data_IF_728072569333
#
_entry.id   IF_728072569333
#
_cell.length_a   1.000
_cell.length_b   1.000
_cell.length_c   1.000
_cell.angle_alpha   90.00
_cell.angle_beta   90.00
_cell.angle_gamma   90.00
#
_symmetry.space_group_name_H-M   'P 1'
#
loop_
_entity.id
_entity.type
_entity.pdbx_description
1 polymer ?
#
# COMPACT_ATOMS: atom_id res chain seq x y z
N UNK A 1 -33.87 -50.03 -19.22
CA UNK A 1 -33.21 -49.52 -17.47
C UNK A 1 -34.15 -49.48 -17.09
N UNK A 2 -34.06 -50.15 -15.56
CA UNK A 2 -35.45 -49.87 -14.57
C UNK A 2 -35.51 -48.77 -13.89
N UNK A 3 -37.00 -48.15 -13.63
CA UNK A 3 -36.90 -47.10 -13.41
C UNK A 3 -36.36 -46.26 -11.78
N UNK A 4 -35.84 -47.58 -11.66
CA UNK A 4 -35.42 -47.06 -10.03
C UNK A 4 -33.75 -47.17 -10.12
N UNK A 5 -33.32 -47.30 -10.80
CA UNK A 5 -32.17 -47.52 -11.51
C UNK A 5 -31.87 -46.25 -12.45
N UNK A 6 -32.83 -45.25 -12.97
CA UNK A 6 -32.57 -44.23 -13.49
C UNK A 6 -32.96 -42.97 -12.23
N UNK A 7 -33.71 -43.69 -11.69
CA UNK A 7 -33.97 -42.45 -9.70
C UNK A 7 -32.73 -42.10 -9.40
N UNK A 8 -32.14 -43.79 -9.36
CA UNK A 8 -30.89 -43.42 -8.34
C UNK A 8 -29.85 -42.99 -8.86
N UNK A 9 -29.57 -43.27 -10.70
CA UNK A 9 -28.65 -42.19 -11.44
C UNK A 9 -28.93 -40.86 -11.09
N UNK A 10 -29.66 -40.05 -11.34
CA UNK A 10 -30.62 -38.85 -10.89
C UNK A 10 -30.19 -38.56 -10.26
N UNK A 11 -30.32 -38.46 -9.20
CA UNK A 11 -30.10 -38.62 -7.47
C UNK A 11 -29.14 -38.46 -7.72
N UNK A 12 -28.06 -39.05 -7.90
CA UNK A 12 -26.77 -39.26 -7.55
C UNK A 12 -25.74 -37.61 -8.19
N UNK A 13 -26.11 -37.91 -9.66
CA UNK A 13 -25.95 -36.98 -10.65
C UNK A 13 -26.14 -35.63 -9.90
N UNK A 14 -27.78 -35.10 -9.07
CA UNK A 14 -27.53 -33.78 -8.71
C UNK A 14 -26.83 -33.75 -7.62
N UNK A 15 -27.02 -34.73 -6.55
CA UNK A 15 -25.69 -34.49 -5.40
C UNK A 15 -24.59 -34.50 -5.63
N UNK A 16 -23.43 -35.22 -6.90
CA UNK A 16 -22.18 -34.94 -7.17
C UNK A 16 -22.26 -33.56 -7.82
N UNK A 17 -23.46 -32.75 -8.33
CA UNK A 17 -23.83 -31.56 -8.96
C UNK A 17 -23.67 -30.55 -8.42
N UNK A 18 -24.24 -30.88 -6.92
CA UNK A 18 -24.38 -29.63 -5.79
C UNK A 18 -23.15 -29.99 -4.88
N UNK A 19 -22.34 -31.06 -4.80
CA UNK A 19 -21.27 -31.07 -4.17
C UNK A 19 -20.26 -29.98 -4.74
N UNK A 20 -20.28 -30.27 -6.27
CA UNK A 20 -19.40 -29.73 -7.36
C UNK A 20 -19.72 -28.35 -7.32
N UNK A 21 -20.64 -27.62 -6.88
CA UNK A 21 -21.19 -26.21 -7.07
C UNK A 21 -20.53 -25.74 -5.53
N UNK A 22 -20.78 -26.58 -4.83
CA UNK A 22 -19.87 -25.70 -3.67
C UNK A 22 -19.01 -26.30 -3.22
N UNK A 23 -17.99 -26.77 -3.26
CA UNK A 23 -16.67 -27.00 -3.37
C UNK A 23 -16.12 -25.90 -4.24
N UNK A 24 -16.80 -25.54 -5.88
CA UNK A 24 -16.12 -24.41 -6.39
C UNK A 24 -16.37 -23.38 -5.95
N UNK A 25 -17.80 -23.17 -5.44
CA UNK A 25 -17.51 -21.30 -5.02
C UNK A 25 -18.20 -21.41 -3.31
N UNK A 26 -17.43 -21.91 -2.75
CA UNK A 26 -18.01 -21.95 -1.00
C UNK A 26 -16.20 -22.12 -0.73
N UNK A 27 -16.07 -23.55 -1.34
CA UNK A 27 -14.71 -24.51 -0.50
C UNK A 27 -13.07 -23.62 -0.62
N UNK A 28 -12.98 -23.84 -2.25
CA UNK A 28 -11.92 -23.11 -3.16
C UNK A 28 -11.92 -21.73 -3.05
N UNK A 29 -12.43 -20.77 -3.09
CA UNK A 29 -12.10 -19.34 -3.35
C UNK A 29 -12.51 -18.96 -1.23
N UNK A 30 -12.58 -19.79 -0.24
CA UNK A 30 -12.53 -19.32 0.97
C UNK A 30 -10.83 -18.99 1.33
N UNK A 31 -10.82 -18.30 2.02
CA UNK A 31 -8.97 -17.90 1.99
C UNK A 31 -8.34 -18.79 2.92
N UNK A 32 -8.99 -18.66 3.81
CA UNK A 32 -8.14 -20.45 4.72
C UNK A 32 -7.31 -21.49 4.28
N UNK A 33 -8.52 -21.95 2.66
CA UNK A 33 -8.02 -23.17 2.04
C UNK A 33 -6.85 -22.86 1.24
N UNK A 34 -6.70 -21.89 0.72
CA UNK A 34 -5.34 -21.28 0.40
C UNK A 34 -3.87 -21.62 1.09
N UNK A 35 -3.94 -21.76 2.48
CA UNK A 35 -3.09 -21.91 2.99
C UNK A 35 -2.72 -23.89 2.53
N UNK A 36 -4.00 -24.60 2.78
CA UNK A 36 -3.60 -25.95 2.02
C UNK A 36 -2.48 -26.30 1.05
N UNK A 37 -2.86 -25.62 -0.22
CA UNK A 37 -2.53 -26.05 -1.27
C UNK A 37 -1.34 -25.02 -1.77
N UNK A 38 -1.00 -23.78 -1.23
CA UNK A 38 -0.13 -22.70 -1.52
C UNK A 38 0.58 -22.19 -0.47
N UNK A 39 1.76 -21.38 -0.31
CA UNK A 39 2.87 -20.64 0.64
C UNK A 39 1.77 -19.51 1.14
N UNK A 40 0.88 -19.44 1.29
CA UNK A 40 -0.07 -18.33 1.70
C UNK A 40 0.23 -18.21 3.16
N UNK A 41 -0.10 -19.09 4.31
CA UNK A 41 0.42 -18.71 5.60
C UNK A 41 0.51 -17.47 6.49
N UNK A 42 1.63 -17.28 5.86
CA UNK A 42 2.11 -15.50 6.65
C UNK A 42 0.96 -14.56 5.99
N UNK A 43 0.71 -14.65 4.49
CA UNK A 43 0.16 -13.66 3.98
C UNK A 43 -1.24 -13.79 4.79
N UNK A 44 -2.18 -14.56 4.58
CA UNK A 44 -3.33 -15.10 5.35
C UNK A 44 -3.81 -14.68 6.36
N UNK A 45 -2.11 -14.80 7.71
CA UNK A 45 -2.86 -13.90 9.14
C UNK A 45 -2.30 -12.73 8.75
N UNK A 46 -1.98 -12.24 8.25
CA UNK A 46 -2.30 -10.30 7.96
C UNK A 46 -3.16 -10.24 7.60
N UNK A 47 -3.32 -11.03 6.48
CA UNK A 47 -5.04 -10.30 5.89
C UNK A 47 -6.07 -10.77 7.14
N UNK A 48 -6.05 -11.54 7.83
CA UNK A 48 -6.93 -12.34 8.86
C UNK A 48 -6.96 -10.82 10.20
N UNK A 49 -6.07 -10.00 10.43
CA UNK A 49 -5.64 -8.74 10.88
C UNK A 49 -6.35 -7.35 10.86
N UNK A 50 -6.14 -7.21 9.34
CA UNK A 50 -6.15 -6.50 8.35
C UNK A 50 -7.67 -5.84 8.22
N UNK A 51 -7.92 -4.64 7.78
CA UNK A 51 -8.80 -4.10 8.12
C UNK A 51 -10.16 -4.56 6.91
N UNK A 52 -9.38 -5.33 5.86
CA UNK A 52 -9.87 -6.17 4.62
C UNK A 52 -10.61 -8.04 5.10
N UNK A 53 -10.60 -7.82 6.53
CA UNK A 53 -10.22 -9.59 7.10
C UNK A 53 -11.34 -10.17 6.52
N UNK A 54 -12.83 -9.52 5.69
CA UNK A 54 -14.05 -10.26 5.15
C UNK A 54 -14.17 -9.96 3.96
N UNK A 55 -12.58 -9.65 3.12
CA UNK A 55 -12.80 -9.47 1.59
C UNK A 55 -11.93 -10.88 1.52
N UNK A 56 -12.84 -11.35 0.83
CA UNK A 56 -12.09 -13.17 -0.29
C UNK A 56 -10.53 -12.43 -0.98
N UNK A 57 -9.74 -13.47 -1.05
CA UNK A 57 -8.70 -12.81 -1.28
C UNK A 57 -8.70 -12.39 -3.31
N UNK A 58 -9.17 -13.66 -3.51
CA UNK A 58 -9.92 -13.22 -5.11
C UNK A 58 -10.53 -12.54 -5.58
N UNK A 59 -11.07 -11.75 -4.59
CA UNK A 59 -11.67 -10.30 -4.94
C UNK A 59 -10.69 -9.24 -5.25
N UNK A 60 -9.65 -9.50 -4.86
CA UNK A 60 -8.15 -8.16 -5.45
C UNK A 60 -7.45 -9.06 -6.15
N UNK A 61 -6.90 -9.88 -5.60
CA UNK A 61 -6.03 -10.94 -6.45
C UNK A 61 -6.38 -11.77 -7.31
N UNK A 62 -6.08 -11.61 -8.99
CA UNK A 62 -6.39 -11.96 -10.07
C UNK A 62 -5.26 -13.38 -9.63
N UNK A 63 -6.40 -14.48 -10.35
CA UNK A 63 -5.48 -15.86 -9.97
C UNK A 63 -5.69 -16.96 -11.28
N UNK A 64 -4.87 -17.31 -11.78
CA UNK A 64 -4.95 -18.03 -12.90
C UNK A 64 -4.53 -19.37 -12.91
N UNK A 65 -5.17 -20.61 -13.55
CA UNK A 65 -4.58 -22.16 -13.45
C UNK A 65 -3.38 -21.95 -13.62
N UNK A 66 -2.45 -21.54 -14.39
CA UNK A 66 -1.13 -21.62 -14.46
C UNK A 66 -0.43 -21.03 -13.20
N UNK A 67 -0.67 -19.70 -12.89
CA UNK A 67 0.33 -19.34 -11.36
C UNK A 67 -0.35 -20.15 -10.08
N UNK A 68 -1.71 -20.85 -10.60
CA UNK A 68 -1.95 -21.59 -9.29
C UNK A 68 -0.75 -22.92 -9.64
N UNK A 69 -0.58 -23.71 -10.08
CA UNK A 69 0.21 -25.11 -11.00
C UNK A 69 1.49 -24.66 -9.90
N UNK A 70 2.07 -23.35 -10.87
CA UNK A 70 3.56 -22.98 -10.55
C UNK A 70 3.56 -22.85 -8.71
N UNK A 71 2.47 -22.05 -8.28
CA UNK A 71 2.20 -21.59 -6.77
C UNK A 71 2.49 -23.27 -5.93
N UNK A 72 1.71 -23.59 -6.54
CA UNK A 72 1.79 -25.48 -5.92
C UNK A 72 2.79 -26.41 -5.89
N UNK A 73 3.59 -26.18 -6.93
CA UNK A 73 4.83 -27.01 -7.71
C UNK A 73 5.74 -25.82 -6.46
N UNK A 74 6.09 -24.91 -6.36
CA UNK A 74 6.86 -23.78 -5.27
C UNK A 74 6.77 -24.29 -4.28
N UNK A 75 5.22 -24.51 -3.41
CA UNK A 75 5.08 -24.83 -2.03
C UNK A 75 5.78 -26.38 -1.71
N UNK A 76 5.34 -27.71 -3.02
CA UNK A 76 6.02 -28.58 -2.71
C UNK A 76 7.65 -28.71 -2.76
N UNK A 77 8.17 -28.13 -3.61
CA UNK A 77 9.61 -27.68 -4.11
C UNK A 77 10.51 -27.08 -2.60
N UNK A 78 9.52 -26.22 -1.69
CA UNK A 78 10.41 -25.62 -0.91
C UNK A 78 10.88 -24.32 -1.70
N UNK A 79 10.18 -24.09 -2.66
CA UNK A 79 10.96 -22.76 -3.56
C UNK A 79 10.08 -21.59 -3.22
N UNK A 80 10.24 -20.56 -1.51
CA UNK A 80 9.78 -19.84 -1.25
C UNK A 80 10.69 -18.17 -1.26
N UNK A 81 11.51 -18.32 -2.06
CA UNK A 81 12.37 -16.91 -2.00
C UNK A 81 12.75 -16.46 -4.44
N UNK A 82 12.58 -16.23 -4.71
CA UNK A 82 12.08 -14.71 -4.40
C UNK A 82 10.86 -14.46 -3.95
N UNK A 83 10.28 -13.39 -3.03
CA UNK A 83 8.55 -13.70 -2.32
C UNK A 83 7.88 -13.13 -3.73
N UNK A 84 6.82 -13.92 -4.03
CA UNK A 84 6.12 -14.17 -5.05
C UNK A 84 5.72 -12.66 -5.02
N UNK A 85 5.68 -11.31 -6.10
CA UNK A 85 4.82 -10.23 -6.21
C UNK A 85 4.00 -10.55 -7.20
N UNK A 86 2.97 -9.84 -6.95
CA UNK A 86 1.20 -10.22 -7.46
C UNK A 86 1.11 -9.07 -7.57
N UNK A 87 0.82 -8.43 -8.60
CA UNK A 87 0.29 -7.25 -9.34
C UNK A 87 -1.84 -7.18 -8.79
N UNK A 88 -1.81 -6.16 -7.65
CA UNK A 88 -3.30 -6.04 -7.76
C UNK A 88 -4.16 -4.80 -8.73
N UNK A 89 -4.88 -5.18 -9.96
CA UNK A 89 -4.93 -4.00 -10.57
C UNK A 89 -6.27 -2.89 -9.79
N UNK A 90 -5.93 -1.94 -9.86
CA UNK A 90 -6.73 -0.71 -9.56
C UNK A 90 -8.28 -0.85 -9.41
N UNK A 91 -8.72 -1.64 -11.05
CA UNK A 91 -10.30 -2.22 -11.30
C UNK A 91 -10.97 -3.09 -10.10
N UNK A 92 -9.41 -3.80 -9.07
CA UNK A 92 -10.49 -4.89 -8.32
C UNK A 92 -10.52 -3.86 -7.20
N UNK A 93 -9.74 -2.65 -6.61
CA UNK A 93 -10.32 -2.15 -5.88
C UNK A 93 -11.23 -1.55 -5.46
N UNK A 94 -11.87 -0.44 -6.69
CA UNK A 94 -12.56 0.54 -7.44
C UNK A 94 -14.01 -0.38 -7.83
N UNK A 95 -13.72 -1.65 -7.32
CA UNK A 95 -15.17 -2.71 -8.12
C UNK A 95 -16.48 -2.28 -6.98
N UNK A 96 -17.54 -2.47 -8.01
CA UNK A 96 -18.75 -1.95 -7.21
C UNK A 96 -19.03 -2.68 -5.79
N UNK A 97 -19.27 -1.94 -4.74
CA UNK A 97 -19.75 -2.39 -3.48
C UNK A 97 -18.19 -2.29 -2.77
N UNK A 98 -17.32 -1.63 -3.12
CA UNK A 98 -15.70 -1.83 -2.91
C UNK A 98 -15.49 -0.22 -2.64
N UNK A 99 -14.62 0.52 -3.55
CA UNK A 99 -13.65 1.68 -3.62
C UNK A 99 -14.55 2.48 -4.99
N UNK A 100 -15.59 2.05 -5.45
CA UNK A 100 -16.00 2.54 -6.49
C UNK A 100 -16.37 4.40 -6.72
N UNK A 101 -17.12 5.24 -5.17
CA UNK A 101 -16.83 6.27 -5.05
C UNK A 101 -15.74 6.98 -5.33
N UNK A 102 -14.47 6.24 -4.84
CA UNK A 102 -13.27 7.12 -4.12
C UNK A 102 -12.55 8.00 -4.90
N UNK A 103 -13.11 7.91 -5.88
CA UNK A 103 -12.01 9.02 -6.77
C UNK A 103 -13.27 10.16 -6.96
N UNK A 104 -14.54 9.99 -6.80
CA UNK A 104 -15.65 10.99 -6.44
C UNK A 104 -15.34 11.97 -5.24
N UNK A 105 -15.54 10.81 -4.12
CA UNK A 105 -15.38 11.11 -2.42
C UNK A 105 -14.11 11.18 -2.19
N UNK A 106 -12.99 12.03 -2.55
CA UNK A 106 -11.88 11.91 -2.80
C UNK A 106 -11.15 12.13 -1.57
N UNK A 107 -11.28 13.11 -0.88
CA UNK A 107 -10.94 13.62 0.33
C UNK A 107 -11.15 13.05 1.87
N UNK A 108 -10.20 12.48 2.80
CA UNK A 108 -10.31 11.76 3.52
C UNK A 108 -9.39 12.36 4.99
N UNK A 109 -9.65 12.25 5.80
CA UNK A 109 -8.63 12.21 7.31
C UNK A 109 -8.17 11.15 7.64
N UNK A 110 -6.67 11.55 6.81
CA UNK A 110 -5.70 9.97 7.59
C UNK A 110 -5.37 9.93 8.83
N UNK A 111 -4.85 10.70 9.72
CA UNK A 111 -4.87 10.39 11.19
C UNK A 111 -5.75 10.97 11.94
N UNK A 112 -5.33 10.90 12.84
CA UNK A 112 -5.71 12.13 14.32
C UNK A 112 -5.28 13.05 14.47
N UNK A 113 -3.95 12.61 13.56
CA UNK A 113 -3.26 14.70 13.30
C UNK A 113 -3.79 14.91 12.33
N UNK A 114 -4.94 14.87 11.78
CA UNK A 114 -5.78 15.69 11.19
C UNK A 114 -4.96 15.68 9.41
N UNK A 115 -4.10 14.80 9.03
CA UNK A 115 -3.53 14.68 7.51
C UNK A 115 -4.68 14.77 7.00
N UNK A 116 -4.60 15.92 5.75
CA UNK A 116 -5.53 15.50 4.53
C UNK A 116 -5.15 15.48 3.70
N UNK A 117 -5.82 14.39 2.89
CA UNK A 117 -5.45 13.44 1.90
C UNK A 117 -6.27 13.68 0.80
N UNK A 118 -6.28 13.50 -0.62
CA UNK A 118 -7.46 13.76 -1.65
C UNK A 118 -6.40 12.73 -2.71
N UNK A 119 -7.71 11.31 -2.55
CA UNK A 119 -7.20 10.62 -3.60
C UNK A 119 -7.14 11.15 -5.16
N UNK A 120 -8.06 12.04 -5.62
CA UNK A 120 -8.17 11.88 -7.03
C UNK A 120 -6.77 12.47 -7.89
N UNK A 121 -6.34 14.06 -7.19
CA UNK A 121 -5.28 14.66 -8.04
C UNK A 121 -4.02 13.01 -7.78
N UNK A 122 -3.88 12.41 -7.22
CA UNK A 122 -2.84 11.41 -6.46
C UNK A 122 -2.91 10.26 -7.34
N UNK A 123 -4.32 9.93 -7.42
CA UNK A 123 -4.83 9.01 -8.81
C UNK A 123 -4.21 9.32 -10.00
N UNK A 124 -4.89 10.24 -10.64
CA UNK A 124 -5.42 10.91 -11.81
C UNK A 124 -4.14 11.54 -12.51
N UNK A 125 -3.13 12.06 -11.88
CA UNK A 125 -1.74 12.97 -12.36
C UNK A 125 -0.94 12.29 -11.73
N UNK A 126 0.03 12.32 -13.09
CA UNK A 126 1.17 11.78 -13.21
C UNK A 126 2.30 12.54 -12.12
N UNK A 127 3.00 12.12 -10.68
CA UNK A 127 3.30 13.04 -9.73
C UNK A 127 4.84 13.05 -10.43
N UNK A 128 5.81 13.95 -11.06
CA UNK A 128 7.11 13.59 -10.76
C UNK A 128 7.63 12.19 -11.93
N UNK A 129 6.28 12.38 -12.97
CA UNK A 129 6.85 11.49 -14.05
C UNK A 129 6.24 9.87 -13.31
N UNK A 130 5.59 9.54 -11.92
CA UNK A 130 5.07 8.34 -11.55
C UNK A 130 3.54 8.19 -11.88
N UNK A 131 2.88 7.37 -12.27
CA UNK A 131 2.08 6.92 -12.47
C UNK A 131 1.87 5.69 -10.71
N UNK A 132 0.49 6.63 -9.89
CA UNK A 132 0.33 5.80 -8.96
C UNK A 132 -0.54 5.12 -8.90
N UNK A 133 -0.79 3.94 -8.41
CA UNK A 133 -1.71 2.82 -7.94
C UNK A 133 -2.49 2.97 -6.43
N UNK A 134 -3.26 2.13 -5.75
CA UNK A 134 -4.23 2.11 -4.74
C UNK A 134 -2.94 1.63 -3.90
N UNK A 135 -2.31 0.84 -4.23
CA UNK A 135 -0.91 -0.29 -3.51
C UNK A 135 0.36 0.78 -3.74
N UNK A 136 0.26 1.53 -3.97
CA UNK A 136 1.57 2.41 -4.46
C UNK A 136 1.69 3.15 -2.34
N UNK A 137 0.45 3.49 -1.99
CA UNK A 137 -0.08 4.06 -0.58
C UNK A 137 -0.50 2.83 0.31
N UNK A 138 -1.81 1.98 -0.25
CA UNK A 138 -2.19 0.61 0.61
C UNK A 138 -0.78 -0.53 0.03
N UNK A 139 0.30 -0.70 0.83
CA UNK A 139 1.14 -1.57 0.41
C UNK A 139 0.96 -2.86 1.90
N UNK A 140 1.74 -3.75 1.40
CA UNK A 140 1.85 -5.35 2.08
C UNK A 140 2.45 -5.25 2.87
N UNK A 141 3.65 -4.44 2.95
CA UNK A 141 4.84 -4.19 3.66
C UNK A 141 5.24 -3.67 4.92
N UNK A 142 4.42 -2.67 5.06
CA UNK A 142 4.42 -1.83 6.57
C UNK A 142 3.68 -2.56 7.44
N UNK A 143 4.83 -2.77 8.64
CA UNK A 143 4.27 -3.50 9.67
C UNK A 143 3.68 -4.61 9.78
N UNK A 144 3.75 -5.53 9.04
CA UNK A 144 3.47 -7.03 8.62
C UNK A 144 1.76 -6.68 8.58
N UNK A 145 1.45 -5.81 7.81
CA UNK A 145 -0.45 -5.84 7.76
C UNK A 145 -0.58 -6.15 6.21
N UNK A 146 -1.64 -6.54 6.10
CA UNK A 146 -1.82 -6.66 4.62
C UNK A 146 -3.24 -5.41 4.34
N UNK A 147 -2.61 -4.30 2.79
CA UNK A 147 -3.20 -3.84 2.59
C UNK A 147 -3.72 -2.38 3.93
N UNK A 148 -2.24 -2.09 3.88
CA UNK A 148 -2.28 -0.44 5.10
C UNK A 148 -1.45 0.43 4.71
N UNK A 149 -1.99 2.19 4.68
CA UNK A 149 -1.33 3.12 4.38
C UNK A 149 -0.38 3.09 5.45
N UNK A 150 0.97 3.72 4.77
CA UNK A 150 2.06 4.12 5.53
C UNK A 150 2.34 5.45 5.43
N UNK A 151 2.46 6.52 6.48
CA UNK A 151 2.86 7.77 5.88
C UNK A 151 4.59 8.17 5.54
N UNK A 152 5.41 6.78 5.44
CA UNK A 152 6.58 7.20 5.30
C UNK A 152 6.52 7.46 3.19
N UNK A 153 5.74 6.60 2.49
CA UNK A 153 5.00 7.17 1.50
C UNK A 153 5.02 8.29 0.90
N UNK A 154 4.12 9.07 2.06
CA UNK A 154 3.82 10.52 1.86
C UNK A 154 5.23 11.63 2.05
N UNK A 155 6.06 10.97 3.22
CA UNK A 155 7.31 11.64 2.96
C UNK A 155 8.49 11.51 2.20
N UNK A 156 8.41 10.63 1.64
CA UNK A 156 9.22 10.31 0.35
C UNK A 156 8.96 11.08 -0.46
N UNK A 157 7.57 11.25 -1.22
CA UNK A 157 7.26 12.37 -2.06
C UNK A 157 7.28 14.45 -1.94
N UNK A 158 7.13 14.01 -0.46
CA UNK A 158 6.68 15.50 -0.45
C UNK A 158 8.17 16.25 0.57
N UNK A 159 9.20 15.09 0.74
CA UNK A 159 10.31 15.62 1.37
C UNK A 159 11.95 15.87 1.02
N UNK A 160 11.88 14.36 -0.04
CA UNK A 160 12.67 13.88 -1.12
C UNK A 160 13.19 14.82 -2.16
N UNK A 161 14.44 15.77 -2.00
CA UNK A 161 15.33 16.25 -2.83
C UNK A 161 14.87 18.04 -2.21
N UNK A 162 14.02 18.33 -1.05
CA UNK A 162 14.15 19.88 -0.47
C UNK A 162 15.10 19.70 1.11
N UNK A 163 15.28 20.83 1.89
CA UNK A 163 16.34 20.78 2.82
C UNK A 163 14.88 20.34 3.94
N UNK A 164 15.48 19.99 4.75
CA UNK A 164 15.01 19.54 6.02
C UNK A 164 14.08 19.95 6.84
N UNK A 165 13.62 21.50 6.54
CA UNK A 165 13.16 22.74 7.00
C UNK A 165 11.99 22.72 5.83
N UNK A 166 11.53 22.09 4.87
CA UNK A 166 10.66 22.48 3.81
C UNK A 166 10.42 21.45 3.38
N UNK A 167 8.46 21.29 2.88
CA UNK A 167 8.03 20.06 2.26
C UNK A 167 7.93 21.03 0.65
N UNK A 168 8.01 19.95 -0.40
CA UNK A 168 7.84 20.24 -2.16
C UNK A 168 6.29 20.91 -2.39
N UNK A 169 5.49 20.57 -1.67
CA UNK A 169 4.35 21.36 -1.68
C UNK A 169 3.93 22.55 -0.54
N UNK A 170 4.69 22.52 0.31
CA UNK A 170 4.42 23.41 2.01
C UNK A 170 3.93 22.66 2.82
N UNK A 171 4.23 23.33 3.95
CA UNK A 171 3.64 22.72 5.52
C UNK A 171 2.36 22.30 5.45
N UNK A 172 1.26 23.57 5.08
CA UNK A 172 0.25 23.05 5.53
C UNK A 172 -0.85 22.38 4.58
N UNK A 173 0.20 21.76 3.17
CA UNK A 173 -1.04 20.74 2.53
C UNK A 173 -1.04 19.43 2.65
N UNK A 174 -0.40 18.80 3.87
CA UNK A 174 -0.70 17.81 4.42
C UNK A 174 -1.46 18.00 6.05
N UNK A 175 -0.52 18.50 7.00
CA UNK A 175 -1.71 18.88 7.84
C UNK A 175 -1.50 20.25 8.87
N UNK A 176 -2.56 20.62 8.89
CA UNK A 176 -2.69 22.05 9.48
C UNK A 176 -1.56 22.60 10.96
N UNK A 177 -1.43 23.74 10.61
CA UNK A 177 -0.92 23.83 12.81
C UNK A 177 -1.53 23.73 13.86
N UNK A 178 -1.25 23.36 14.72
CA UNK A 178 -2.18 23.16 16.07
C UNK A 178 -3.23 24.51 16.14
N UNK A 179 -4.69 24.42 16.72
CA UNK A 179 -5.87 25.52 16.44
C UNK A 179 -5.59 26.09 17.75
N UNK A 180 -5.47 25.01 19.01
CA UNK A 180 -5.06 25.33 19.85
C UNK A 180 -4.06 25.64 20.85
N UNK A 181 -3.79 26.77 21.39
CA UNK A 181 -1.98 27.02 22.25
C UNK A 181 -1.69 25.72 22.91
N UNK A 182 -0.38 25.89 22.43
CA UNK A 182 0.53 24.67 23.16
C UNK A 182 1.29 25.53 24.11
N UNK A 183 2.15 24.29 25.03
CA UNK A 183 2.76 24.98 25.83
C UNK A 183 4.27 24.27 25.51
N UNK A 184 5.06 25.23 25.41
CA UNK A 184 6.74 24.97 24.86
C UNK A 184 7.69 25.42 26.02
N UNK A 185 8.20 24.94 26.30
CA UNK A 185 9.06 24.89 27.90
C UNK A 185 8.69 26.04 28.89
N UNK A 186 7.31 25.68 28.87
CA UNK A 186 6.93 26.37 30.57
C UNK A 186 6.00 27.30 29.72
N UNK A 187 5.84 28.19 28.49
CA UNK A 187 5.34 29.52 27.48
C UNK A 187 4.35 28.66 27.12
N UNK A 188 3.14 29.52 27.14
CA UNK A 188 1.88 29.26 26.40
C UNK A 188 1.91 29.99 24.88
N UNK A 189 1.86 28.91 23.43
CA UNK A 189 2.29 29.81 22.38
C UNK A 189 1.34 29.07 21.51
N UNK A 190 1.04 30.27 20.96
CA UNK A 190 -0.32 29.98 19.66
C UNK A 190 0.50 30.07 18.18
N UNK A 191 0.05 29.27 17.67
CA UNK A 191 0.43 28.91 16.43
C UNK A 191 -0.41 30.12 15.49
N UNK A 192 -1.99 30.27 15.61
CA UNK A 192 -2.58 31.24 15.28
C UNK A 192 -1.82 32.55 15.48
N UNK A 193 -1.87 33.40 16.30
CA UNK A 193 -0.83 34.57 16.35
C UNK A 193 0.47 34.87 15.66
N UNK A 194 1.35 33.67 15.95
CA UNK A 194 2.78 33.80 15.18
C UNK A 194 2.35 33.40 13.60
N UNK A 195 1.67 32.89 13.54
CA UNK A 195 0.95 32.87 11.61
C UNK A 195 1.15 34.41 11.40
N UNK A 196 -0.59 35.06 11.86
CA UNK A 196 -1.03 36.50 11.53
C UNK A 196 0.39 37.84 11.96
N UNK A 197 1.38 37.12 12.39
CA UNK A 197 2.69 37.79 12.80
C UNK A 197 3.26 37.39 11.47
N UNK A 198 2.92 37.08 11.03
CA UNK A 198 3.91 36.92 9.19
C UNK A 198 5.46 35.92 9.65
N UNK A 199 5.29 35.04 10.72
CA UNK A 199 6.35 34.31 11.34
C UNK A 199 6.02 33.01 10.41
N UNK A 200 7.58 32.64 9.41
CA UNK A 200 7.46 31.35 8.95
C UNK A 200 7.52 29.52 9.99
N UNK A 201 6.55 28.79 9.87
CA UNK A 201 7.15 27.61 10.01
C UNK A 201 8.91 27.43 10.67
N UNK A 202 9.80 27.40 9.15
CA UNK A 202 11.21 27.56 9.28
C UNK A 202 11.78 28.30 10.90
N UNK A 203 11.17 29.01 10.60
CA UNK A 203 11.69 29.52 11.80
C UNK A 203 11.79 29.05 13.21
N UNK A 204 10.87 28.44 13.52
CA UNK A 204 10.59 27.49 14.69
C UNK A 204 11.23 25.70 14.34
N UNK A 205 10.65 25.55 13.19
CA UNK A 205 10.70 23.90 12.73
C UNK A 205 11.54 23.93 12.06
N UNK A 206 13.02 24.07 12.54
CA UNK A 206 14.51 24.31 12.12
C UNK A 206 14.76 22.81 10.92
N UNK A 207 14.34 21.59 11.49
CA UNK A 207 14.66 20.22 11.08
C UNK A 207 13.07 19.86 11.52
N UNK A 208 12.44 19.39 10.52
CA UNK A 208 10.91 18.47 10.70
C UNK A 208 11.79 17.23 9.56
N UNK A 209 12.44 16.71 9.05
CA UNK A 209 12.96 15.28 8.48
C UNK A 209 14.55 14.74 9.20
N UNK A 210 14.54 13.66 9.29
CA UNK A 210 15.94 12.89 9.19
C UNK A 210 15.82 11.75 8.30
N UNK A 211 16.66 11.54 7.59
CA UNK A 211 16.75 11.10 5.94
C UNK A 211 16.55 11.78 4.96
N UNK A 212 17.09 10.89 3.33
CA UNK A 212 16.74 11.73 2.15
C UNK A 212 16.17 10.85 1.24
N UNK A 213 15.72 9.97 1.68
CA UNK A 213 14.99 8.74 0.77
C UNK A 213 15.61 8.21 -0.28
N UNK A 214 17.24 8.58 -0.44
CA UNK A 214 17.99 7.61 -1.33
C UNK A 214 17.62 6.31 -1.48
N UNK A 215 18.42 5.90 -2.77
CA UNK A 215 17.59 4.44 -3.53
C UNK A 215 19.49 4.01 -3.81
N UNK A 216 19.92 3.50 -2.56
CA UNK A 216 20.93 2.70 -2.60
C UNK A 216 21.63 1.57 -3.45
N UNK A 217 22.05 1.64 -4.17
CA UNK A 217 22.33 0.72 -5.82
C UNK A 217 22.08 -1.25 -4.98
N UNK A 218 22.94 -1.30 -3.94
CA UNK A 218 22.69 -2.42 -3.67
C UNK A 218 21.34 -2.91 -3.30
N UNK A 219 20.12 -2.28 -3.21
CA UNK A 219 19.00 -3.11 -3.43
C UNK A 219 18.24 -2.88 -4.59
N UNK A 220 18.90 -2.58 -5.81
CA UNK A 220 19.29 -3.39 -7.56
C UNK A 220 19.18 -4.75 -6.92
N UNK A 221 20.17 -4.84 -6.24
CA UNK A 221 20.72 -6.81 -6.60
C UNK A 221 19.88 -7.63 -5.54
N UNK A 222 18.65 -6.94 -5.53
CA UNK A 222 17.75 -8.13 -4.55
C UNK A 222 16.97 -8.87 -5.29
N UNK A 223 16.80 -8.01 -6.62
CA UNK A 223 15.70 -8.60 -7.81
C UNK A 223 16.64 -8.86 -8.93
N UNK A 224 17.87 -7.78 -9.23
CA UNK A 224 18.63 -7.87 -10.27
C UNK A 224 20.40 -8.78 -10.35
N UNK A 225 20.46 -9.15 -11.30
CA UNK A 225 22.03 -9.99 -11.18
C UNK A 225 22.77 -8.50 -11.75
N UNK A 226 22.77 -8.67 -12.59
CA UNK A 226 23.12 -7.86 -13.22
C UNK A 226 22.78 -6.21 -14.05
N UNK A 227 21.52 -6.38 -14.16
CA UNK A 227 20.19 -5.39 -14.73
C UNK A 227 20.20 -3.76 -14.23
N UNK A 228 21.89 -3.05 -14.13
CA UNK A 228 21.50 -2.00 -12.95
C UNK A 228 22.00 -0.77 -14.26
N UNK A 229 22.15 -0.67 -15.17
CA UNK A 229 22.84 -0.05 -16.07
C UNK A 229 21.68 1.54 -16.66
N UNK A 230 20.53 1.57 -16.54
CA UNK A 230 19.41 2.02 -16.84
C UNK A 230 19.38 3.13 -15.21
N UNK A 231 20.27 2.52 -13.91
CA UNK A 231 19.64 3.02 -12.77
C UNK A 231 19.48 4.40 -12.51
N UNK A 232 20.83 5.32 -13.46
CA UNK A 232 20.02 7.11 -13.37
C UNK A 232 19.04 7.12 -14.07
N UNK A 233 18.30 6.62 -15.03
CA UNK A 233 17.21 6.92 -15.79
C UNK A 233 16.00 6.63 -14.44
N UNK A 234 15.69 8.03 -13.54
CA UNK A 234 14.70 7.85 -12.89
C UNK A 234 13.40 7.19 -13.47
N UNK A 235 12.90 8.07 -14.84
CA UNK A 235 11.65 7.67 -14.99
C UNK A 235 11.30 6.74 -15.76
N UNK A 236 12.52 5.98 -16.17
CA UNK A 236 12.59 4.61 -16.81
C UNK A 236 12.03 3.77 -15.54
N UNK A 237 13.14 4.10 -14.53
CA UNK A 237 12.87 3.01 -13.10
C UNK A 237 11.38 2.80 -12.43
N UNK A 238 11.03 4.26 -12.77
CA UNK A 238 9.57 4.40 -11.70
C UNK A 238 8.50 4.04 -12.97
N UNK A 239 8.62 3.65 -14.01
CA UNK A 239 7.81 3.06 -15.27
C UNK A 239 7.51 1.68 -15.10
N UNK A 240 9.24 1.43 -15.09
CA UNK A 240 9.27 -0.31 -15.42
C UNK A 240 8.89 -0.65 -13.49
N UNK A 241 9.51 -0.43 -12.55
CA UNK A 241 9.05 -0.58 -11.26
C UNK A 241 7.69 -0.72 -10.78
N UNK A 242 7.22 0.76 -10.63
CA UNK A 242 6.39 1.35 -9.97
C UNK A 242 4.90 1.33 -11.04
N UNK A 243 5.03 1.86 -11.97
CA UNK A 243 3.75 1.70 -13.24
C UNK A 243 3.26 0.33 -13.54
N UNK A 244 4.22 -0.41 -13.62
CA UNK A 244 3.87 -1.52 -14.56
C UNK A 244 3.74 -2.84 -13.29
N UNK A 245 4.83 -2.92 -12.28
CA UNK A 245 5.16 -3.99 -11.64
C UNK A 245 4.36 -3.61 -10.28
N UNK A 246 4.16 -2.26 -9.98
CA UNK A 246 3.42 -1.79 -8.61
C UNK A 246 4.20 -1.95 -7.63
N UNK A 247 5.36 -2.01 -7.78
CA UNK A 247 6.84 -2.21 -6.49
C UNK A 247 6.97 -1.00 -5.40
N UNK A 248 6.61 -1.47 -3.66
CA UNK A 248 6.72 -0.43 -3.51
C UNK A 248 7.66 0.44 -3.15
N UNK A 249 7.22 1.65 -2.75
CA UNK A 249 8.89 2.75 -2.46
C UNK A 249 9.63 2.38 -1.74
N UNK A 250 9.58 1.70 -0.77
CA UNK A 250 10.66 1.55 0.34
C UNK A 250 11.20 -0.10 -0.13
N UNK A 251 11.15 -0.24 -1.32
CA UNK A 251 11.95 -1.13 -1.85
C UNK A 251 12.92 -0.91 -2.45
N UNK A 252 13.53 0.33 -2.86
CA UNK A 252 14.19 0.70 -3.52
C UNK A 252 14.58 1.85 -2.45
N UNK A 253 13.72 2.83 -1.76
CA UNK A 253 14.09 4.11 -1.02
C UNK A 253 14.24 3.74 0.36
N UNK A 254 15.11 4.38 0.96
CA UNK A 254 15.56 4.03 2.75
C UNK A 254 14.25 5.27 2.59
N UNK A 255 14.27 5.34 3.95
CA UNK A 255 12.92 5.72 5.23
C UNK A 255 13.34 7.30 5.05
N UNK A 256 12.48 8.34 4.96
CA UNK A 256 12.36 9.31 5.86
C UNK A 256 11.52 9.53 6.93
N UNK A 257 12.21 10.23 7.90
CA UNK A 257 11.45 9.99 9.38
C UNK A 257 10.79 11.38 9.19
N UNK A 258 9.37 11.80 9.75
CA UNK A 258 9.04 13.28 10.28
C UNK A 258 9.05 13.19 11.24
N UNK A 259 8.39 14.57 11.91
CA UNK A 259 8.14 15.08 13.05
C UNK A 259 9.06 16.38 13.88
N UNK A 260 9.05 16.10 15.44
CA UNK A 260 9.59 16.99 15.77
C UNK A 260 11.27 16.77 16.45
N UNK A 261 12.07 16.98 14.92
CA UNK A 261 13.40 16.62 14.99
C UNK A 261 14.51 17.84 15.90
N UNK A 262 14.20 19.12 15.64
CA UNK A 262 15.14 20.00 15.38
C UNK A 262 14.14 21.65 15.58
N UNK A 263 14.04 21.96 16.93
CA UNK A 263 13.47 23.05 16.92
C UNK A 263 13.64 24.33 17.17
N UNK A 264 13.86 25.56 16.65
CA UNK A 264 14.01 26.43 17.20
C UNK A 264 14.12 27.07 18.37
N UNK A 265 14.71 27.34 19.54
CA UNK A 265 14.94 28.31 20.58
C UNK A 265 14.68 29.80 20.16
N UNK A 266 13.67 30.55 20.55
CA UNK A 266 13.81 32.13 20.67
C UNK A 266 14.55 31.97 21.70
N UNK A 267 15.37 32.85 21.55
CA UNK A 267 15.78 33.99 22.87
C UNK A 267 15.17 35.14 22.55
#
# INVERSE_FOLDING_TARGET
MNKKVFLGLLVFVIVMTGVFLYVNNAVFPSPQNCKVCHYMAPFYKKWETSTHNKVPCLKCHEYTLTAALAGQFRFLAGGYNPRPLTNVPDKNCLQSGCHDKRLVESKVIFTKRGINFDHKPHFTEMKRGIKLHCRSCHSDIVQGEHVKVSTNVCFLCHFKGVTHDKAVTGCPSCHSSPKQPIVVKGRTFSHEQALKAGRKCSQCHIEITKGDGETPKDRCYFCHIEKTEMYQDIKFVHEKHVTQKQIDCLWCHSRIEHGKIKMGSKN
#
